data_IF_797958733363
#
_entry.id   IF_797958733363
#
_cell.length_a   1.000
_cell.length_b   1.000
_cell.length_c   1.000
_cell.angle_alpha   90.00
_cell.angle_beta   90.00
_cell.angle_gamma   90.00
#
_symmetry.space_group_name_H-M   'P 1'
#
loop_
_entity.id
_entity.type
_entity.pdbx_description
1 polymer ?
#
# COMPACT_ATOMS: atom_id res chain seq x y z
N UNK A 1 -29.15 -29.67 31.28
CA UNK A 1 -28.24 -29.06 31.01
C UNK A 1 -27.60 -29.56 31.35
N UNK A 2 -26.01 -30.51 29.93
CA UNK A 2 -25.15 -31.58 30.15
C UNK A 2 -24.16 -30.60 30.70
N UNK A 3 -23.79 -31.18 32.03
CA UNK A 3 -22.60 -30.55 32.73
C UNK A 3 -21.69 -30.59 31.37
N UNK A 4 -21.01 -29.72 31.19
CA UNK A 4 -19.80 -30.09 30.01
C UNK A 4 -18.11 -30.25 30.93
N UNK A 5 -17.79 -31.22 31.35
CA UNK A 5 -16.53 -31.99 32.11
C UNK A 5 -15.27 -30.81 31.57
N UNK A 6 -14.93 -30.19 32.48
CA UNK A 6 -13.92 -29.44 31.96
C UNK A 6 -12.56 -30.43 32.47
N UNK A 7 -11.88 -30.42 31.10
CA UNK A 7 -10.93 -31.65 30.82
C UNK A 7 -9.67 -31.39 31.85
N UNK A 8 -9.59 -32.61 32.54
CA UNK A 8 -7.68 -32.53 33.69
C UNK A 8 -6.90 -32.47 32.90
N UNK A 9 -6.40 -32.40 31.59
CA UNK A 9 -5.37 -31.86 31.24
C UNK A 9 -4.69 -30.56 31.69
N UNK A 10 -3.53 -30.24 32.28
CA UNK A 10 -2.96 -29.08 32.72
C UNK A 10 -2.98 -28.58 31.50
N UNK A 11 -2.69 -28.75 29.81
CA UNK A 11 -1.87 -27.67 28.98
C UNK A 11 -3.47 -27.59 28.44
N UNK A 12 -4.39 -27.71 28.58
CA UNK A 12 -6.22 -27.54 28.05
C UNK A 12 -6.36 -26.05 28.68
N UNK A 13 -6.64 -25.54 28.15
CA UNK A 13 -7.11 -23.93 28.62
C UNK A 13 -8.87 -23.71 27.85
N UNK A 14 -9.56 -23.59 28.39
CA UNK A 14 -10.60 -23.50 28.38
C UNK A 14 -11.10 -21.70 27.89
N UNK A 15 -11.54 -21.43 26.64
CA UNK A 15 -11.60 -20.14 26.40
C UNK A 15 -12.84 -20.19 26.14
N UNK A 16 -13.83 -18.40 26.37
CA UNK A 16 -15.34 -18.55 25.77
C UNK A 16 -14.63 -18.34 24.28
N UNK A 17 -15.67 -18.84 23.47
CA UNK A 17 -15.64 -18.57 22.19
C UNK A 17 -15.94 -16.92 21.93
N UNK A 18 -16.52 -16.33 22.25
CA UNK A 18 -17.21 -14.55 22.29
C UNK A 18 -15.31 -14.50 22.69
N UNK A 19 -14.92 -14.58 23.69
CA UNK A 19 -13.65 -14.00 24.13
C UNK A 19 -12.59 -13.90 22.97
N UNK A 20 -12.12 -15.56 22.77
CA UNK A 20 -11.56 -15.30 21.84
C UNK A 20 -12.01 -14.57 20.42
N UNK A 21 -13.01 -14.51 20.06
CA UNK A 21 -13.69 -14.06 18.97
C UNK A 21 -13.29 -12.71 18.79
N UNK A 22 -13.34 -11.94 20.17
CA UNK A 22 -13.79 -10.71 19.98
C UNK A 22 -11.82 -9.90 20.41
N UNK A 23 -11.47 -10.76 20.73
CA UNK A 23 -9.92 -10.62 20.99
C UNK A 23 -9.39 -10.80 20.02
N UNK A 24 -9.42 -11.55 18.69
CA UNK A 24 -9.04 -11.90 16.97
C UNK A 24 -9.39 -10.74 16.58
N UNK A 25 -11.11 -10.36 16.62
CA UNK A 25 -11.62 -9.27 15.68
C UNK A 25 -10.71 -7.99 15.77
N UNK A 26 -10.16 -7.72 16.97
CA UNK A 26 -9.69 -6.44 17.63
C UNK A 26 -8.63 -6.38 16.98
N UNK A 27 -7.57 -7.97 17.57
CA UNK A 27 -6.25 -7.59 16.97
C UNK A 27 -6.12 -7.78 15.38
N UNK A 28 -6.61 -8.38 14.60
CA UNK A 28 -7.18 -8.19 13.30
C UNK A 28 -7.54 -6.53 12.94
N UNK A 29 -8.67 -6.22 13.42
CA UNK A 29 -8.85 -4.57 13.19
C UNK A 29 -7.88 -3.77 13.63
N UNK A 30 -6.77 -3.33 14.73
CA UNK A 30 -6.09 -3.07 14.82
C UNK A 30 -4.64 -3.13 13.97
N UNK A 31 -4.45 -4.40 13.57
CA UNK A 31 -3.30 -5.13 12.27
C UNK A 31 -3.80 -4.17 10.98
N UNK A 32 -4.81 -4.28 10.74
CA UNK A 32 -5.15 -3.40 9.52
C UNK A 32 -5.19 -2.06 9.49
N UNK A 33 -5.77 -1.39 11.00
CA UNK A 33 -5.95 0.11 11.02
C UNK A 33 -4.17 0.89 10.93
N UNK A 34 -3.13 -0.26 11.81
CA UNK A 34 -1.75 0.52 12.09
C UNK A 34 -0.78 -0.15 11.06
N UNK A 35 -1.19 -1.03 10.40
CA UNK A 35 -0.33 -1.36 9.31
C UNK A 35 -0.49 -1.10 7.82
N UNK A 36 -1.95 -0.65 7.78
CA UNK A 36 -2.73 -0.65 6.17
C UNK A 36 -3.09 1.12 6.09
N UNK A 37 -4.09 1.49 7.14
CA UNK A 37 -4.59 2.44 7.09
C UNK A 37 -4.07 3.78 6.95
N UNK A 38 -3.34 4.12 8.30
CA UNK A 38 -2.48 5.23 8.84
C UNK A 38 -1.66 5.35 7.63
N UNK A 39 -1.14 6.83 7.59
CA UNK A 39 -0.18 6.93 7.22
C UNK A 39 0.87 7.23 7.98
N UNK A 40 2.14 6.81 7.49
CA UNK A 40 3.55 7.64 9.11
C UNK A 40 3.55 8.85 8.79
N UNK A 41 3.51 8.92 10.33
CA UNK A 41 3.85 10.53 10.49
C UNK A 41 4.74 11.25 9.97
N UNK A 42 5.97 10.85 9.37
CA UNK A 42 7.02 11.11 9.08
C UNK A 42 7.17 11.52 7.31
N UNK A 43 6.47 11.09 6.60
CA UNK A 43 6.06 11.53 4.88
C UNK A 43 4.73 11.21 4.63
N UNK A 44 3.94 10.94 5.66
CA UNK A 44 2.55 10.86 5.02
C UNK A 44 2.15 9.74 4.04
N UNK A 45 2.71 8.75 4.16
CA UNK A 45 2.72 8.03 3.08
C UNK A 45 2.39 6.42 3.87
N UNK A 46 1.32 5.86 3.22
CA UNK A 46 1.06 4.54 3.71
C UNK A 46 1.66 3.40 3.27
N UNK A 47 1.93 2.23 3.22
CA UNK A 47 3.04 0.99 3.27
C UNK A 47 2.58 0.99 1.50
N UNK A 48 1.01 0.67 0.99
CA UNK A 48 1.03 0.52 -0.46
C UNK A 48 1.87 1.99 -1.63
N UNK A 49 1.96 3.00 -0.78
CA UNK A 49 2.57 4.16 -1.54
C UNK A 49 4.04 4.19 -1.84
N UNK A 50 4.87 3.38 -0.36
CA UNK A 50 5.58 3.51 -0.60
C UNK A 50 6.51 2.20 -1.40
N UNK A 51 5.48 1.36 -1.74
CA UNK A 51 5.40 -0.11 -2.34
C UNK A 51 5.70 0.67 -3.86
N UNK A 52 4.77 1.09 -4.23
CA UNK A 52 4.92 1.84 -5.23
C UNK A 52 5.81 2.72 -6.11
N UNK A 53 6.33 3.66 -4.71
CA UNK A 53 7.79 4.48 -5.21
C UNK A 53 9.00 3.74 -5.47
N UNK A 54 9.14 2.86 -4.52
CA UNK A 54 10.10 1.87 -4.48
C UNK A 54 10.14 0.78 -5.95
N UNK A 55 8.84 0.13 -6.41
CA UNK A 55 8.95 -0.23 -7.18
C UNK A 55 8.85 0.62 -8.47
N UNK A 56 8.78 1.71 -8.98
CA UNK A 56 9.15 3.16 -9.69
C UNK A 56 10.77 3.29 -9.80
N UNK A 57 10.99 3.03 -8.65
CA UNK A 57 12.83 3.85 -8.67
C UNK A 57 13.40 2.14 -8.74
N UNK A 58 13.04 1.05 -8.58
CA UNK A 58 13.91 0.03 -8.72
C UNK A 58 13.46 -0.01 -10.45
N UNK A 59 12.38 0.13 -10.84
CA UNK A 59 12.30 0.21 -12.88
C UNK A 59 12.69 0.86 -13.34
N UNK A 60 13.64 2.11 -12.91
CA UNK A 60 14.65 3.21 -13.30
C UNK A 60 12.86 4.11 -13.99
N UNK A 61 11.96 4.21 -13.35
CA UNK A 61 10.78 5.17 -13.90
C UNK A 61 11.01 6.39 -13.37
N UNK A 62 12.05 7.08 -13.32
CA UNK A 62 12.49 8.49 -13.21
C UNK A 62 12.04 9.69 -13.89
N UNK A 63 12.04 11.02 -13.29
CA UNK A 63 11.24 12.20 -13.70
C UNK A 63 11.71 12.51 -15.11
N UNK A 64 12.99 11.85 -15.06
CA UNK A 64 13.89 12.66 -16.78
C UNK A 64 13.41 11.58 -17.54
N UNK A 65 12.75 10.49 -17.43
CA UNK A 65 12.68 9.13 -18.86
C UNK A 65 11.32 9.27 -19.05
N UNK A 66 10.96 8.57 -19.93
CA UNK A 66 9.97 8.31 -21.00
C UNK A 66 8.79 7.84 -19.48
N UNK A 67 7.19 8.54 -19.73
CA UNK A 67 6.56 7.64 -18.94
C UNK A 67 6.40 5.76 -19.90
N UNK A 68 5.94 5.46 -18.28
CA UNK A 68 5.52 4.11 -18.53
C UNK A 68 3.90 3.55 -18.60
N UNK A 69 3.28 2.86 -19.34
CA UNK A 69 2.17 2.46 -18.68
C UNK A 69 1.74 2.00 -17.25
N UNK A 70 0.90 2.61 -16.82
CA UNK A 70 0.36 2.13 -15.45
C UNK A 70 0.05 0.70 -14.92
N UNK A 71 0.17 -0.27 -15.89
CA UNK A 71 -0.41 -1.27 -16.13
C UNK A 71 0.80 -2.01 -15.68
N UNK A 72 2.00 -1.59 -16.07
CA UNK A 72 3.18 -1.93 -16.44
C UNK A 72 3.46 -2.00 -14.62
N UNK A 73 3.22 -0.87 -14.04
CA UNK A 73 3.79 -0.24 -12.61
C UNK A 73 2.86 -1.29 -11.43
N UNK A 74 1.58 -1.31 -11.92
CA UNK A 74 0.95 -1.66 -10.77
C UNK A 74 1.39 -3.55 -11.08
N UNK A 75 1.56 -3.80 -11.78
CA UNK A 75 1.79 -5.67 -12.09
C UNK A 75 3.10 -5.70 -11.55
N UNK A 76 4.18 -4.87 -11.60
CA UNK A 76 5.59 -4.54 -10.86
C UNK A 76 5.37 -4.77 -9.73
N UNK A 77 4.68 -4.15 -8.77
CA UNK A 77 4.17 -3.87 -7.49
C UNK A 77 3.69 -5.01 -7.04
N UNK A 78 2.73 -5.71 -7.86
CA UNK A 78 1.72 -6.48 -7.41
C UNK A 78 3.15 -8.51 -7.59
N UNK A 79 3.65 -8.40 -8.09
CA UNK A 79 4.43 -9.47 -8.54
C UNK A 79 5.62 -9.39 -7.71
N UNK A 80 6.22 -8.07 -7.08
CA UNK A 80 7.41 -8.34 -6.20
C UNK A 80 7.07 -7.71 -4.79
N UNK A 81 5.89 -7.09 -4.72
CA UNK A 81 6.37 -6.25 -2.91
C UNK A 81 4.38 -5.92 -2.55
N UNK A 82 3.91 -6.59 -3.35
CA UNK A 82 2.42 -5.89 -2.19
C UNK A 82 1.71 -7.38 -3.24
N UNK A 83 1.00 -8.47 -2.13
CA UNK A 83 0.57 -9.77 -2.89
C UNK A 83 -1.03 -9.08 -2.51
N UNK A 84 -1.92 -8.31 -3.34
CA UNK A 84 -3.58 -7.92 -3.32
C UNK A 84 -3.60 -7.37 -4.63
N UNK A 85 -4.77 -7.08 -5.01
CA UNK A 85 -5.57 -6.90 -5.61
C UNK A 85 -5.46 -5.55 -6.63
N UNK A 86 -4.76 -6.04 -8.06
CA UNK A 86 -4.67 -4.55 -9.31
C UNK A 86 -5.14 -3.40 -8.44
N UNK A 87 -6.90 -3.65 -8.76
CA UNK A 87 -7.10 -2.53 -8.51
C UNK A 87 -6.90 -1.45 -7.12
N UNK A 88 -7.36 -2.00 -6.28
CA UNK A 88 -6.20 -1.42 -4.95
C UNK A 88 -5.21 -0.58 -5.43
N UNK A 89 -4.10 -0.83 -5.56
CA UNK A 89 -2.80 -0.70 -6.00
C UNK A 89 -2.93 0.41 -7.06
N UNK A 90 -3.61 0.53 -8.42
CA UNK A 90 -3.87 1.38 -9.41
C UNK A 90 -4.78 2.49 -8.75
N UNK A 91 -5.41 2.28 -7.66
CA UNK A 91 -6.31 3.62 -6.90
C UNK A 91 -5.65 4.35 -6.31
N UNK A 92 -4.34 3.55 -5.30
CA UNK A 92 -3.46 4.55 -5.04
C UNK A 92 -2.41 5.17 -5.76
N UNK A 93 -2.01 4.80 -7.05
CA UNK A 93 -1.42 5.51 -7.64
C UNK A 93 -2.07 6.16 -8.59
N UNK A 94 -3.40 6.38 -8.86
CA UNK A 94 -4.12 7.73 -8.99
C UNK A 94 -4.02 9.03 -8.25
N UNK A 95 -4.25 8.14 -7.18
CA UNK A 95 -4.21 9.23 -5.86
C UNK A 95 -3.02 9.99 -5.95
N UNK A 96 -1.84 9.39 -6.09
CA UNK A 96 -0.91 9.72 -5.77
C UNK A 96 -0.02 10.82 -7.42
N UNK A 97 -0.95 10.83 -8.33
CA UNK A 97 -0.80 11.59 -9.37
C UNK A 97 -2.41 12.75 -9.26
N UNK A 98 -3.12 13.07 -8.75
CA UNK A 98 -4.11 13.78 -8.46
C UNK A 98 -3.51 14.82 -7.51
N UNK A 99 -3.16 16.35 -8.58
CA UNK A 99 -3.34 17.22 -7.36
C UNK A 99 -4.25 17.85 -6.49
N UNK A 100 -5.35 17.42 -6.20
CA UNK A 100 -6.39 17.16 -5.00
C UNK A 100 -6.30 16.53 -4.27
N UNK A 101 -5.71 15.62 -4.79
CA UNK A 101 -5.61 14.24 -3.78
C UNK A 101 -4.49 14.59 -2.83
N UNK A 102 -3.36 15.14 -3.27
CA UNK A 102 -2.23 15.24 -2.18
C UNK A 102 -1.57 16.31 -2.56
N UNK A 103 -1.39 17.25 -1.01
CA UNK A 103 -0.59 18.45 -1.14
C UNK A 103 0.48 18.42 -2.38
N UNK A 104 1.29 17.92 -2.89
CA UNK A 104 2.66 17.45 -3.48
C UNK A 104 2.74 16.07 -4.06
N UNK A 105 2.51 16.17 -5.69
CA UNK A 105 1.78 14.59 -6.03
C UNK A 105 2.95 13.96 -6.40
N UNK A 106 3.81 13.03 -6.32
CA UNK A 106 4.35 12.08 -5.90
C UNK A 106 5.20 11.42 -7.55
N UNK A 107 3.98 11.26 -8.09
CA UNK A 107 4.11 10.86 -9.04
C UNK A 107 3.33 11.66 -10.37
N UNK A 108 4.22 11.73 -11.66
CA UNK A 108 3.58 12.79 -12.81
C UNK A 108 2.62 11.45 -13.36
N UNK A 109 1.88 11.88 -14.13
CA UNK A 109 0.38 11.04 -15.19
C UNK A 109 0.21 11.59 -16.45
N UNK A 110 0.22 10.80 -17.53
CA UNK A 110 -0.70 11.16 -18.50
C UNK A 110 -1.57 10.51 -19.34
N UNK A 111 -2.95 11.29 -19.68
CA UNK A 111 -3.94 10.52 -19.79
C UNK A 111 -4.58 10.94 -18.56
N UNK A 112 -5.95 10.75 -18.48
CA UNK A 112 -7.27 10.64 -17.58
C UNK A 112 -7.19 10.14 -16.27
N UNK A 113 -6.53 10.76 -15.16
CA UNK A 113 -6.44 10.29 -14.04
C UNK A 113 -7.34 10.37 -12.80
N UNK A 114 -8.65 11.16 -13.69
CA UNK A 114 -10.05 11.73 -12.96
C UNK A 114 -10.26 13.03 -12.76
N UNK A 115 -11.15 13.39 -12.38
CA UNK A 115 -11.11 14.87 -11.57
C UNK A 115 -12.27 14.65 -10.10
N UNK A 116 -11.94 16.27 -9.98
CA UNK A 116 -12.63 16.86 -8.53
C UNK A 116 -14.07 16.51 -8.32
N UNK A 117 -14.68 16.57 -9.52
CA UNK A 117 -16.12 16.63 -9.66
C UNK A 117 -16.40 14.66 -9.37
N UNK A 118 -15.68 14.30 -9.46
CA UNK A 118 -15.74 12.64 -9.12
C UNK A 118 -15.71 11.53 -10.40
N UNK A 119 -15.50 12.01 -11.50
CA UNK A 119 -15.04 11.43 -12.80
C UNK A 119 -14.15 10.31 -12.57
N UNK A 120 -14.23 9.31 -12.97
CA UNK A 120 -13.07 7.96 -12.77
C UNK A 120 -11.91 7.98 -13.05
N UNK A 121 -10.87 7.54 -12.82
CA UNK A 121 -9.76 7.52 -13.73
C UNK A 121 -10.27 6.81 -14.86
N UNK A 122 -9.34 6.66 -15.89
CA UNK A 122 -9.36 5.60 -17.01
C UNK A 122 -8.52 4.64 -16.88
N UNK A 123 -9.20 3.25 -17.39
CA UNK A 123 -8.02 1.98 -16.92
C UNK A 123 -6.72 2.05 -17.01
N UNK A 124 -5.82 1.43 -16.45
CA UNK A 124 -4.47 1.77 -16.00
C UNK A 124 -4.06 1.06 -17.64
N UNK A 125 -4.26 0.59 -18.58
CA UNK A 125 -3.83 0.39 -19.79
C UNK A 125 -3.43 1.57 -20.14
N UNK A 126 -4.40 2.70 -20.19
CA UNK A 126 -4.86 3.98 -21.14
C UNK A 126 -3.93 5.06 -20.46
N UNK A 127 -3.59 5.01 -18.89
CA UNK A 127 -2.50 5.97 -18.60
C UNK A 127 -1.76 5.40 -18.19
N UNK A 128 -0.68 6.45 -17.96
CA UNK A 128 1.07 6.56 -18.43
C UNK A 128 1.09 7.49 -16.88
N UNK A 129 2.42 6.72 -16.20
CA UNK A 129 2.85 7.84 -15.00
C UNK A 129 4.62 7.01 -15.20
N UNK A 130 5.13 8.23 -14.60
CA UNK A 130 6.47 8.09 -14.16
C UNK A 130 7.01 8.59 -12.71
N UNK A 131 7.97 8.99 -11.80
CA UNK A 131 7.98 9.58 -10.67
C UNK A 131 8.19 11.14 -11.08
N UNK A 132 7.46 11.95 -10.17
CA UNK A 132 7.88 13.06 -10.27
C UNK A 132 9.16 13.41 -9.62
N UNK A 133 9.70 14.48 -9.58
CA UNK A 133 11.34 15.62 -9.61
C UNK A 133 10.89 15.39 -7.75
N UNK A 134 9.90 15.57 -7.24
CA UNK A 134 9.84 15.89 -6.06
C UNK A 134 10.43 14.79 -5.24
N UNK A 135 9.62 12.98 -5.91
CA UNK A 135 9.41 11.68 -5.22
C UNK A 135 11.50 12.13 -5.04
N UNK A 136 12.05 12.01 -5.83
CA UNK A 136 13.56 12.00 -5.62
C UNK A 136 14.27 12.34 -4.43
N UNK A 137 13.74 13.19 -3.59
CA UNK A 137 14.53 13.65 -2.43
C UNK A 137 13.46 12.39 -1.12
N UNK A 138 12.74 11.60 -1.56
CA UNK A 138 12.05 10.59 -0.51
C UNK A 138 13.40 10.00 -0.87
N UNK A 139 13.84 9.47 -1.94
CA UNK A 139 14.46 8.27 -2.48
C UNK A 139 15.84 7.81 -2.47
N UNK A 140 16.69 9.39 -2.67
CA UNK A 140 17.94 9.86 -2.45
C UNK A 140 18.38 8.94 -1.39
N UNK A 141 19.65 8.27 -1.91
CA UNK A 141 20.43 7.46 -0.44
C UNK A 141 19.86 6.40 -0.22
N UNK A 142 18.53 5.89 -0.13
CA UNK A 142 17.74 4.96 -0.33
C UNK A 142 18.61 4.03 0.18
N UNK A 143 19.72 3.53 -0.80
CA UNK A 143 21.06 2.34 -0.52
C UNK A 143 21.97 2.45 -0.20
N UNK A 144 22.25 3.55 1.02
CA UNK A 144 23.02 4.08 1.97
C UNK A 144 22.62 3.40 3.62
N UNK A 145 21.34 2.79 3.63
CA UNK A 145 21.09 2.41 4.49
C UNK A 145 20.42 3.46 5.46
N UNK A 146 19.68 4.16 4.92
CA UNK A 146 19.14 5.11 5.55
C UNK A 146 17.69 4.82 5.88
N UNK A 147 17.13 3.87 5.67
CA UNK A 147 15.77 3.24 6.21
C UNK A 147 16.22 1.83 6.33
N UNK A 148 15.48 0.89 6.82
CA UNK A 148 15.00 -0.39 7.61
C UNK A 148 14.00 -0.99 5.94
N UNK A 149 15.01 -2.09 5.98
CA UNK A 149 14.11 -3.43 5.11
C UNK A 149 13.81 -4.65 5.81
N UNK A 150 12.44 -4.86 5.60
CA UNK A 150 12.11 -5.96 6.05
C UNK A 150 11.70 -7.08 5.24
N UNK A 151 11.87 -7.94 5.13
CA UNK A 151 11.93 -9.77 4.22
C UNK A 151 10.25 -9.48 4.09
N UNK A 152 9.94 -9.24 2.49
CA UNK A 152 8.94 -9.62 1.77
C UNK A 152 9.12 -11.46 1.86
N UNK A 153 7.25 -11.22 0.93
CA UNK A 153 6.78 -12.95 0.93
C UNK A 153 7.57 -13.45 0.10
#
# INVERSE_FOLDING_TARGET
MKDTEIPKDKNIKLISMHDEMSASYLSYAMSVIVSRALPDIRDGLKPVHRRILFAMYKGGYDWSKQFRKSARIVGDVIGKYHPHGDQSVYDALVRMVQDFSMSLPLVQGQGNFGSIDGDPAAAMRYTETRLAKVSQYLIDDIEKNTVDYKSNY
#
